data_IF_321544509703
#
_entry.id   IF_321544509703
#
_cell.length_a   1.000
_cell.length_b   1.000
_cell.length_c   1.000
_cell.angle_alpha   90.00
_cell.angle_beta   90.00
_cell.angle_gamma   90.00
#
_symmetry.space_group_name_H-M   'P 1'
#
loop_
_entity.id
_entity.type
_entity.pdbx_description
1 polymer ?
#
# COMPACT_ATOMS: atom_id res chain seq x y z
N UNK A 1 -4.05 -23.32 -6.60
CA UNK A 1 -4.47 -22.42 -6.05
C UNK A 1 -4.83 -22.38 -4.59
N UNK A 2 -3.49 -21.31 -3.87
CA UNK A 2 -3.40 -21.42 -2.41
C UNK A 2 -4.73 -20.71 -1.56
N UNK A 3 -4.73 -20.22 -0.71
CA UNK A 3 -5.45 -19.98 0.16
C UNK A 3 -5.35 -18.04 -0.19
N UNK A 4 -3.69 -17.65 -0.12
CA UNK A 4 -3.28 -16.63 -0.33
C UNK A 4 -3.62 -16.03 -1.84
N UNK A 5 -3.22 -16.89 -2.69
CA UNK A 5 -3.65 -16.65 -4.79
C UNK A 5 -5.30 -15.96 -4.36
N UNK A 6 -6.14 -16.70 -3.35
CA UNK A 6 -7.83 -16.09 -3.31
C UNK A 6 -7.84 -14.96 -2.69
N UNK A 7 -7.08 -14.39 -1.71
CA UNK A 7 -6.98 -13.70 -0.98
C UNK A 7 -6.16 -11.94 -2.32
N UNK A 8 -5.40 -12.61 -2.74
CA UNK A 8 -4.67 -12.15 -3.63
C UNK A 8 -5.56 -11.36 -4.92
N UNK A 9 -6.27 -11.94 -5.51
CA UNK A 9 -6.91 -12.29 -6.27
C UNK A 9 -8.46 -10.91 -6.18
N UNK A 10 -9.28 -11.65 -4.77
CA UNK A 10 -10.05 -10.74 -4.20
C UNK A 10 -9.18 -9.07 -3.75
N UNK A 11 -8.83 -9.02 -2.75
CA UNK A 11 -8.02 -7.55 -2.93
C UNK A 11 -7.48 -6.59 -4.34
N UNK A 12 -7.35 -7.41 -5.25
CA UNK A 12 -6.67 -6.57 -6.83
C UNK A 12 -8.38 -6.41 -7.27
N UNK A 13 -9.13 -7.12 -7.16
CA UNK A 13 -10.66 -6.97 -7.45
C UNK A 13 -11.45 -5.92 -6.57
N UNK A 14 -11.35 -5.96 -5.49
CA UNK A 14 -12.08 -4.88 -4.14
C UNK A 14 -11.21 -3.25 -3.89
N UNK A 15 -10.16 -3.76 -4.48
CA UNK A 15 -9.03 -1.85 -4.41
C UNK A 15 -8.78 -1.96 -6.12
N UNK A 16 -9.76 -1.62 -6.88
CA UNK A 16 -8.12 -1.25 -8.68
C UNK A 16 -7.93 -0.25 -8.32
N UNK A 17 -7.59 0.93 -7.44
CA UNK A 17 -6.49 2.12 -7.51
C UNK A 17 -5.45 1.67 -7.07
N UNK A 18 -5.29 0.47 -6.45
CA UNK A 18 -3.93 -0.06 -5.55
C UNK A 18 -3.52 -1.18 -6.66
N UNK A 19 -2.00 -1.54 -6.61
CA UNK A 19 -1.16 -2.48 -7.72
C UNK A 19 -0.67 -2.91 -5.89
N UNK A 20 -1.37 -4.34 -5.87
CA UNK A 20 -1.43 -5.44 -4.82
C UNK A 20 -0.51 -6.70 -5.06
N UNK A 21 0.86 -6.90 -4.71
CA UNK A 21 1.43 -8.07 -4.50
C UNK A 21 1.72 -8.85 -3.28
N UNK A 22 2.11 -10.17 -3.33
CA UNK A 22 2.78 -11.00 -2.35
C UNK A 22 4.36 -10.75 -2.76
N UNK A 23 5.19 -10.18 -1.51
CA UNK A 23 6.51 -10.49 -1.52
C UNK A 23 6.97 -11.66 -1.44
N UNK A 24 8.18 -11.75 -2.07
CA UNK A 24 8.41 -13.07 -1.56
C UNK A 24 10.37 -13.03 -1.44
N UNK A 25 10.57 -13.14 -0.14
CA UNK A 25 12.53 -13.04 0.45
C UNK A 25 12.93 -14.42 -0.06
N UNK A 26 13.79 -14.76 -0.99
CA UNK A 26 13.85 -15.85 -1.13
C UNK A 26 12.89 -17.05 -1.71
N UNK A 27 13.22 -17.56 -0.48
CA UNK A 27 11.86 -19.08 -0.25
C UNK A 27 10.42 -18.81 0.80
N UNK A 28 11.28 -17.66 1.53
CA UNK A 28 10.08 -16.86 2.54
C UNK A 28 9.02 -15.94 2.13
N UNK A 29 8.05 -16.21 2.45
CA UNK A 29 6.84 -15.10 2.53
C UNK A 29 7.46 -14.35 3.31
N UNK A 30 7.68 -12.97 2.65
CA UNK A 30 7.91 -12.15 3.50
C UNK A 30 7.44 -10.66 3.29
N UNK A 31 5.93 -11.00 3.01
CA UNK A 31 4.77 -10.45 3.22
C UNK A 31 3.95 -9.59 2.38
N UNK A 32 2.90 -9.00 2.48
CA UNK A 32 2.14 -8.21 1.23
C UNK A 32 2.55 -6.68 0.80
N UNK A 33 2.66 -6.09 -0.51
CA UNK A 33 2.81 -5.32 -0.85
C UNK A 33 1.49 -4.20 -1.59
N UNK A 34 1.24 -2.95 -1.28
CA UNK A 34 0.27 -2.42 -1.86
C UNK A 34 0.62 -1.60 -2.75
N UNK A 35 0.94 -0.86 -3.96
CA UNK A 35 1.40 0.24 -4.50
C UNK A 35 0.29 1.43 -5.01
N UNK A 36 -0.37 2.49 -4.40
CA UNK A 36 -1.03 3.51 -4.96
C UNK A 36 -1.25 3.40 -6.09
N UNK A 37 -2.02 3.14 -7.55
CA UNK A 37 -1.71 3.93 -8.84
C UNK A 37 -2.26 4.75 -8.63
N UNK A 38 -3.12 6.06 -7.91
CA UNK A 38 -3.57 6.89 -8.04
C UNK A 38 -2.71 7.92 -7.72
N UNK A 39 -2.70 9.43 -8.19
CA UNK A 39 -1.92 10.21 -7.49
C UNK A 39 -2.79 11.17 -6.25
N UNK A 40 -3.23 10.88 -5.12
CA UNK A 40 -3.58 11.35 -4.32
C UNK A 40 -2.55 11.38 -2.69
N UNK A 41 -3.01 12.62 -2.32
CA UNK A 41 -2.34 12.81 -1.03
C UNK A 41 -2.58 11.51 0.03
N UNK A 42 -2.36 10.25 -0.27
CA UNK A 42 -1.86 9.05 0.46
C UNK A 42 -0.98 8.28 0.16
N UNK A 43 -0.81 7.47 1.50
CA UNK A 43 0.91 6.83 0.89
C UNK A 43 1.01 6.09 -0.35
N UNK A 44 2.44 5.94 -0.93
CA UNK A 44 2.34 5.78 -2.25
C UNK A 44 2.84 4.37 -2.23
N UNK A 45 2.79 4.00 -1.03
CA UNK A 45 3.28 2.33 -0.99
C UNK A 45 2.48 1.86 0.56
N UNK A 46 2.38 0.79 0.95
CA UNK A 46 1.41 0.14 2.07
C UNK A 46 2.49 -1.14 1.84
N UNK A 47 2.81 -1.46 3.37
CA UNK A 47 3.35 -3.04 3.55
C UNK A 47 2.65 -3.59 4.87
N UNK A 48 2.38 -5.24 4.95
CA UNK A 48 1.81 -5.49 5.75
C UNK A 48 2.19 -7.06 5.72
N UNK A 49 2.92 -7.31 7.26
CA UNK A 49 3.03 -9.19 7.28
C UNK A 49 1.85 -9.82 6.96
N UNK A 50 0.86 -9.78 6.78
CA UNK A 50 -0.33 -10.71 6.77
C UNK A 50 -1.48 -9.93 5.98
N UNK A 51 -1.85 -10.23 4.46
CA UNK A 51 -3.26 -9.70 4.18
C UNK A 51 -3.97 -8.93 4.51
N UNK A 52 -4.40 -9.24 6.21
CA UNK A 52 -5.52 -8.39 6.71
C UNK A 52 -5.06 -6.99 7.23
N UNK A 53 -3.75 -7.10 7.58
CA UNK A 53 -3.30 -5.89 8.26
C UNK A 53 -2.67 -5.16 6.65
N UNK A 54 -2.56 -5.71 5.95
CA UNK A 54 -2.81 -4.92 4.18
C UNK A 54 -3.82 -4.28 4.06
N UNK A 55 -4.73 -5.03 4.09
CA UNK A 55 -6.20 -4.59 3.50
C UNK A 55 -7.20 -3.51 4.73
N UNK A 56 -6.53 -3.76 5.90
CA UNK A 56 -6.86 -2.25 7.00
C UNK A 56 -6.42 -0.84 6.57
N UNK A 57 -5.07 -1.30 6.46
CA UNK A 57 -4.19 0.42 5.52
C UNK A 57 -4.87 0.31 4.14
N UNK A 58 -5.62 -0.62 3.36
CA UNK A 58 -5.98 0.45 1.84
C UNK A 58 -7.70 0.63 2.60
N UNK A 59 -9.04 0.16 3.53
CA UNK A 59 -9.73 0.95 3.75
C UNK A 59 -9.08 2.00 4.57
N UNK A 60 -8.09 2.39 5.15
CA UNK A 60 -7.98 3.38 6.15
C UNK A 60 -6.05 4.16 5.27
N UNK A 61 -5.92 4.58 4.10
CA UNK A 61 -4.40 4.37 3.68
C UNK A 61 -3.50 5.68 4.59
N UNK A 62 -2.60 5.41 5.55
CA UNK A 62 -2.20 6.37 5.78
C UNK A 62 -2.04 7.89 5.23
N UNK A 63 -2.02 9.08 5.64
CA UNK A 63 -1.33 10.04 4.65
C UNK A 63 -0.23 10.06 3.92
N UNK A 64 -0.04 10.80 3.28
CA UNK A 64 1.66 10.92 2.44
C UNK A 64 2.61 11.39 3.51
N UNK A 65 3.05 11.03 4.23
CA UNK A 65 4.94 11.23 4.76
C UNK A 65 5.32 12.07 3.82
N UNK A 66 5.69 13.28 3.93
CA UNK A 66 6.58 14.09 3.96
C UNK A 66 5.98 15.04 2.81
N UNK A 67 4.51 15.70 2.68
CA UNK A 67 4.53 16.82 2.22
C UNK A 67 5.90 17.80 2.55
N UNK A 68 6.02 18.33 1.41
CA UNK A 68 6.72 19.74 1.93
C UNK A 68 6.61 20.79 2.75
N UNK A 69 6.91 21.17 3.66
CA UNK A 69 5.88 22.28 4.49
C UNK A 69 6.03 23.14 3.32
N UNK A 70 5.05 24.42 3.30
CA UNK A 70 4.80 25.77 2.44
C UNK A 70 6.45 26.44 3.00
N UNK A 71 7.14 26.46 1.83
CA UNK A 71 8.40 26.76 2.07
C UNK A 71 8.78 28.28 2.69
N UNK A 72 9.47 28.19 3.97
CA UNK A 72 8.88 29.85 4.76
C UNK A 72 9.06 30.50 3.79
N UNK A 73 8.63 31.19 3.22
CA UNK A 73 9.07 32.36 2.05
C UNK A 73 9.47 33.64 3.19
N UNK A 74 10.68 32.92 2.81
CA UNK A 74 11.78 34.01 3.64
C UNK A 74 11.62 35.67 3.12
N UNK A 75 10.68 36.60 3.31
CA UNK A 75 10.59 38.34 3.48
C UNK A 75 11.81 38.73 3.96
N UNK A 76 11.61 40.26 2.78
CA UNK A 76 13.56 40.53 3.46
C UNK A 76 13.13 41.38 5.32
#
# INVERSE_FOLDING_TARGET
MTTAEYTLARLRREYPGWRIRRSRNGYRLAGWVATNLRDDDRAPTLHGDTAEELEQQLKDPPQRAGRPFPALRAHP
#
